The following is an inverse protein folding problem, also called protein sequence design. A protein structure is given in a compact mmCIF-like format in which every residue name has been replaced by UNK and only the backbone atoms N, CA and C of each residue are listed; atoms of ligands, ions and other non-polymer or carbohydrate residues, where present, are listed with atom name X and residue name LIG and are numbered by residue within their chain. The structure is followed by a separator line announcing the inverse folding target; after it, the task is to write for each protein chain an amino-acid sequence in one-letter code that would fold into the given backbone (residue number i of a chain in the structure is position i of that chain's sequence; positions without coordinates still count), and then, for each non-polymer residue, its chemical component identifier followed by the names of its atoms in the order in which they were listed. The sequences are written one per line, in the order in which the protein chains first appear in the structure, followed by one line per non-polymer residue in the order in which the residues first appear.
data_IF_176079504027
#
_entry.id   IF_176079504027
#
_cell.length_a   1.000
_cell.length_b   1.000
_cell.length_c   1.000
_cell.angle_alpha   90.00
_cell.angle_beta   90.00
_cell.angle_gamma   90.00
#
_symmetry.space_group_name_H-M   'P 1'
#
loop_
_entity.id
_entity.type
_entity.pdbx_description
1 polymer ?
#
# COMPACT_ATOMS: atom_id res chain seq x y z
N UNK A 1 -2.39 -13.54 7.41
CA UNK A 1 -2.37 -13.36 5.79
C UNK A 1 -3.11 -14.03 5.02
N UNK A 2 -3.82 -13.75 3.92
CA UNK A 2 -4.27 -14.92 2.65
C UNK A 2 -3.29 -15.35 2.33
N UNK A 3 -3.69 -17.12 1.56
CA UNK A 3 -2.58 -17.89 0.78
C UNK A 3 -2.38 -17.32 -0.51
N UNK A 4 -3.47 -16.10 -0.64
CA UNK A 4 -3.21 -15.04 -2.06
C UNK A 4 -1.92 -14.17 -1.57
N UNK A 5 -1.68 -13.77 -0.63
CA UNK A 5 -0.71 -12.69 -0.29
C UNK A 5 0.50 -13.27 -0.14
N UNK A 6 0.61 -15.00 0.75
CA UNK A 6 1.95 -15.51 0.81
C UNK A 6 2.10 -16.53 -1.09
N UNK A 7 1.28 -16.30 -2.04
CA UNK A 7 1.67 -17.11 -3.12
C UNK A 7 1.65 -15.67 -3.93
N UNK A 8 1.83 -14.41 -3.87
CA UNK A 8 2.09 -13.54 -4.52
C UNK A 8 3.27 -12.73 -3.95
N UNK A 9 3.69 -12.41 -2.75
CA UNK A 9 5.35 -12.24 -2.50
C UNK A 9 6.25 -13.29 -2.51
N UNK A 10 6.01 -14.89 -2.40
CA UNK A 10 7.05 -15.94 -2.76
C UNK A 10 7.17 -15.66 -4.63
N UNK A 11 6.42 -15.00 -5.10
CA UNK A 11 6.20 -15.06 -6.68
C UNK A 11 6.59 -14.20 -7.58
N UNK A 12 6.19 -12.99 -6.76
CA UNK A 12 6.70 -11.68 -7.28
C UNK A 12 7.58 -10.56 -6.62
N UNK A 13 8.45 -10.78 -5.37
CA UNK A 13 9.05 -10.26 -4.53
C UNK A 13 7.96 -9.30 -3.78
N UNK A 14 8.38 -8.29 -2.74
CA UNK A 14 7.65 -7.73 -1.83
C UNK A 14 7.71 -6.52 -2.41
N UNK A 15 8.39 -5.90 -3.40
CA UNK A 15 8.23 -4.71 -3.49
C UNK A 15 6.83 -4.97 -4.83
N UNK A 16 6.43 -5.76 -5.71
CA UNK A 16 6.01 -6.17 -6.45
C UNK A 16 4.11 -6.87 -6.04
N UNK A 17 4.66 -7.13 -5.10
CA UNK A 17 3.44 -7.10 -4.00
C UNK A 17 2.60 -6.09 -4.01
N UNK A 18 3.49 -4.65 -2.61
CA UNK A 18 2.98 -3.98 -2.36
C UNK A 18 2.51 -2.74 -3.56
N UNK A 19 3.04 -3.16 -4.55
CA UNK A 19 3.12 -2.97 -5.84
C UNK A 19 1.72 -2.48 -6.25
N UNK A 20 1.40 -3.98 -6.52
CA UNK A 20 0.06 -4.71 -6.90
C UNK A 20 -1.21 -4.24 -5.89
N UNK A 21 -0.85 -4.61 -4.80
CA UNK A 21 -1.66 -4.15 -3.79
C UNK A 21 -2.12 -2.29 -3.83
N UNK A 22 -1.21 -1.79 -4.05
CA UNK A 22 -1.80 -0.31 -4.27
C UNK A 22 -1.95 0.44 -5.48
N UNK A 23 -1.90 -0.41 -6.78
CA UNK A 23 -2.29 -0.17 -7.90
C UNK A 23 -3.57 -0.83 -7.92
N UNK A 24 -3.89 -2.20 -7.51
CA UNK A 24 -5.08 -2.62 -8.01
C UNK A 24 -6.36 -2.89 -7.29
N UNK A 25 -6.17 -2.08 -5.99
CA UNK A 25 -7.49 -2.16 -4.79
C UNK A 25 -7.49 -3.90 -4.41
N UNK A 26 -7.02 -4.39 -5.13
CA UNK A 26 -7.32 -5.97 -4.61
C UNK A 26 -7.27 -6.19 -3.27
N UNK A 27 -6.98 -5.94 -2.52
CA UNK A 27 -7.16 -6.34 -1.01
C UNK A 27 -8.08 -5.71 -0.09
N UNK A 28 -9.36 -5.48 -0.71
CA UNK A 28 -10.45 -5.51 0.22
C UNK A 28 -10.57 -3.89 1.07
N UNK A 29 -11.48 -3.88 1.88
CA UNK A 29 -11.29 -2.75 3.13
C UNK A 29 -10.09 -2.89 3.64
N UNK A 30 -9.08 -3.61 3.71
CA UNK A 30 -7.95 -3.63 4.69
C UNK A 30 -7.32 -2.41 5.02
N UNK A 31 -7.40 -1.83 3.58
CA UNK A 31 -6.61 -0.24 3.97
C UNK A 31 -7.71 0.57 4.63
N UNK A 32 -9.10 0.59 4.52
CA UNK A 32 -9.54 1.52 5.01
C UNK A 32 -9.95 1.13 5.97
N UNK A 33 -10.05 -0.53 6.87
CA UNK A 33 -9.80 -1.28 8.07
C UNK A 33 -9.16 -0.18 9.08
N UNK A 34 -7.70 -0.33 8.53
CA UNK A 34 -6.35 -0.03 8.93
C UNK A 34 -6.34 1.22 9.65
N UNK A 35 -6.97 2.35 8.74
CA UNK A 35 -7.15 3.48 9.01
C UNK A 35 -8.01 4.30 9.67
N UNK A 36 -9.20 3.71 9.63
CA UNK A 36 -10.46 3.77 10.78
C UNK A 36 -9.70 3.16 12.09
N UNK A 37 -8.86 2.40 12.16
CA UNK A 37 -8.67 1.85 13.51
C UNK A 37 -7.41 3.05 13.78
N UNK A 38 -6.84 3.90 12.78
CA UNK A 38 -5.26 4.60 13.05
C UNK A 38 -4.18 4.06 13.09
N UNK A 39 -4.06 3.28 12.25
CA UNK A 39 -3.30 2.47 11.82
C UNK A 39 -2.65 2.77 10.60
N UNK A 40 -2.94 4.08 10.24
CA UNK A 40 -2.58 4.48 8.12
C UNK A 40 -1.16 4.21 8.39
N UNK A 41 -0.41 4.17 9.01
CA UNK A 41 1.43 4.48 8.54
C UNK A 41 1.90 2.75 8.44
N UNK A 42 0.98 1.85 9.00
CA UNK A 42 0.90 0.34 9.00
C UNK A 42 0.14 -0.36 7.64
N UNK A 43 0.05 0.62 6.82
CA UNK A 43 -0.73 0.07 5.08
C UNK A 43 0.50 0.42 3.90
N UNK A 44 0.48 -0.65 3.56
CA UNK A 44 1.14 -0.76 1.66
C UNK A 44 1.75 0.80 1.04
N UNK A 45 0.47 1.46 1.35
CA UNK A 45 0.37 2.43 0.59
C UNK A 45 1.22 3.88 1.56
N UNK A 46 1.16 3.64 2.98
CA UNK A 46 2.54 4.46 3.59
C UNK A 46 3.98 4.27 3.07
N UNK A 47 4.38 2.38 3.23
CA UNK A 47 5.39 2.11 3.07
C UNK A 47 5.85 3.07 2.04
N UNK A 48 5.02 2.32 0.26
CA UNK A 48 5.01 2.41 -1.11
C UNK A 48 5.36 4.09 -1.39
N UNK A 49 4.41 5.38 -0.14
CA UNK A 49 4.68 6.51 -0.28
C UNK A 49 6.24 7.16 -0.16
N UNK A 50 5.88 6.51 1.34
CA UNK A 50 7.27 7.09 2.13
C UNK A 50 8.27 6.32 1.57
N UNK A 51 9.09 5.56 0.44
CA UNK A 51 10.04 5.07 0.17
C UNK A 51 9.95 5.29 -1.25
N UNK A 52 9.77 6.73 -2.17
CA UNK A 52 9.13 6.35 -3.24
C UNK A 52 10.42 5.74 -4.75
N UNK A 53 11.80 5.78 -3.93
CA UNK A 53 13.11 4.89 -4.85
C UNK A 53 13.37 3.92 -5.00
N UNK A 54 11.76 3.24 -4.58
CA UNK A 54 11.93 2.05 -4.21
C UNK A 54 11.18 1.19 -5.21
N UNK A 55 10.14 2.09 -5.50
CA UNK A 55 8.55 1.74 -6.07
C UNK A 55 8.54 2.74 -7.73
N UNK A 56 7.75 1.60 -7.90
CA UNK A 56 7.43 2.46 -9.33
C UNK A 56 6.43 3.71 -9.09
N UNK A 57 7.05 4.99 -9.59
CA UNK A 57 6.22 6.05 -9.92
C UNK A 57 5.19 6.56 -9.87
N UNK A 58 4.04 5.36 -10.93
CA UNK A 58 2.70 5.28 -10.60
C UNK A 58 1.84 4.67 -9.48
N UNK A 59 2.44 3.56 -9.05
CA UNK A 59 2.28 2.80 -7.47
C UNK A 59 2.46 4.23 -6.86
N UNK A 60 3.64 4.72 -6.76
CA UNK A 60 3.64 5.97 -5.83
C UNK A 60 2.67 7.19 -5.72
N UNK A 61 2.28 7.23 -6.89
CA UNK A 61 1.52 8.31 -7.30
C UNK A 61 0.16 7.89 -6.44
N UNK A 62 -0.54 6.53 -7.12
CA UNK A 62 -1.78 5.80 -6.44
C UNK A 62 -1.75 6.08 -4.69
N UNK A 63 -0.82 5.44 -4.09
CA UNK A 63 -0.63 5.27 -2.60
C UNK A 63 -0.46 6.68 -1.86
N UNK A 64 -0.17 7.90 -2.68
CA UNK A 64 -0.17 9.20 -2.37
C UNK A 64 -1.65 9.68 -2.14
N UNK A 65 -1.91 9.55 -3.50
CA UNK A 65 -3.59 10.09 -3.89
C UNK A 65 -4.67 9.11 -2.91
N UNK A 66 -4.46 7.98 -2.97
CA UNK A 66 -5.38 7.24 -1.77
C UNK A 66 -5.40 7.99 -0.12
N UNK A 67 -3.92 8.25 -0.10
CA UNK A 67 -4.01 8.49 1.33
C UNK A 67 -4.32 10.03 1.56
N UNK A 68 -4.32 10.84 0.91
CA UNK A 68 -4.97 11.88 0.88
C UNK A 68 -6.42 11.86 0.98
N UNK A 69 -6.62 10.99 0.04
CA UNK A 69 -8.11 11.16 0.72
C UNK A 69 -9.06 10.66 1.44
N UNK A 70 -8.02 9.49 2.15
CA UNK A 70 -8.40 9.15 3.77
C UNK A 70 -7.82 10.34 4.78
N UNK A 71 -7.03 11.07 4.51
CA UNK A 71 -6.90 11.60 5.16
C UNK A 71 -5.16 11.06 6.06
N UNK A 72 -4.66 10.38 5.41
CA UNK A 72 -3.30 9.35 6.19
C UNK A 72 -2.09 10.82 5.78
N UNK A 73 -1.64 11.25 6.69
CA UNK A 73 -0.54 12.10 6.47
C UNK A 73 0.74 11.34 6.31
N UNK A 74 2.08 12.10 5.82
CA UNK A 74 3.22 11.47 5.35
C UNK A 74 4.03 12.27 6.77
N UNK A 75 5.10 11.78 7.29
CA UNK A 75 5.90 12.43 7.73
C UNK A 75 6.91 13.57 7.05
N UNK A 76 6.97 14.55 7.53
CA UNK A 76 7.38 15.18 6.30
C UNK A 76 8.73 15.48 6.27
#
# INVERSE_FOLDING_TARGET
MSAYSLRSMRRNCEIAFMTDCTRRQTQGTSFVLLVEAGLGTCTDEYIVATNPDRFPQDAVAAARARRIAHGVVLPG
#
